data_IF_009035794484
#
_entry.id   IF_009035794484
#
_cell.length_a   1.000
_cell.length_b   1.000
_cell.length_c   1.000
_cell.angle_alpha   90.00
_cell.angle_beta   90.00
_cell.angle_gamma   90.00
#
_symmetry.space_group_name_H-M   'P 1'
#
loop_
_entity.id
_entity.type
_entity.pdbx_description
1 polymer ?
#
# COMPACT_ATOMS: atom_id res chain seq x y z
N UNK A 1 -12.51 21.84 10.14
CA UNK A 1 -10.61 21.93 10.90
C UNK A 1 -10.37 20.44 11.14
N UNK A 2 -9.62 19.68 10.26
CA UNK A 2 -9.04 18.22 10.77
C UNK A 2 -7.90 18.96 12.33
N UNK A 3 -8.46 18.32 13.32
CA UNK A 3 -7.34 18.16 14.45
C UNK A 3 -6.98 16.99 14.03
N UNK A 4 -5.24 17.85 14.24
CA UNK A 4 -4.40 16.84 13.90
C UNK A 4 -4.28 15.77 15.16
N UNK A 5 -4.13 15.11 14.63
CA UNK A 5 -4.05 13.60 15.63
C UNK A 5 -2.80 13.73 16.79
N UNK A 6 -2.15 14.54 16.77
CA UNK A 6 -0.85 15.36 17.44
C UNK A 6 -1.89 16.34 18.85
N UNK A 7 -2.95 17.07 18.28
CA UNK A 7 -3.47 17.87 19.20
C UNK A 7 -4.57 16.54 20.19
N UNK A 8 -5.08 15.99 19.31
CA UNK A 8 -5.75 14.60 20.12
C UNK A 8 -4.59 14.25 21.19
N UNK A 9 -3.75 13.57 20.94
CA UNK A 9 -2.65 13.18 21.71
C UNK A 9 -2.43 14.05 23.13
N UNK A 10 -2.43 15.81 23.02
CA UNK A 10 -1.29 16.06 23.38
C UNK A 10 -2.97 16.40 24.89
N UNK A 11 -4.35 16.66 24.14
CA UNK A 11 -5.24 16.97 25.17
C UNK A 11 -6.01 15.91 26.02
N UNK A 12 -6.06 14.56 25.11
CA UNK A 12 -6.57 13.86 25.91
C UNK A 12 -5.78 12.50 26.13
N UNK A 13 -4.36 11.99 25.37
CA UNK A 13 -3.86 11.09 26.03
C UNK A 13 -2.86 11.50 26.72
N UNK A 14 -2.30 12.64 26.56
CA UNK A 14 -1.42 12.97 27.55
C UNK A 14 -1.75 13.26 29.13
N UNK A 15 -3.55 13.23 29.34
CA UNK A 15 -3.89 13.60 30.48
C UNK A 15 -4.05 12.53 31.15
N UNK A 16 -3.83 11.41 30.39
CA UNK A 16 -4.55 9.68 31.15
C UNK A 16 -3.14 8.72 31.54
N UNK A 17 -3.35 8.53 32.93
CA UNK A 17 -2.28 8.08 33.15
C UNK A 17 -1.86 7.14 32.80
N UNK A 18 0.08 6.38 32.98
CA UNK A 18 0.55 5.74 32.21
C UNK A 18 0.18 4.32 31.59
N UNK A 19 -0.85 3.34 32.76
CA UNK A 19 -1.69 2.64 32.58
C UNK A 19 -2.50 2.73 31.67
N UNK A 20 -3.50 4.06 31.68
CA UNK A 20 -4.80 3.99 31.11
C UNK A 20 -4.38 4.26 29.18
N UNK A 21 -2.74 4.61 29.24
CA UNK A 21 -2.53 5.31 27.79
C UNK A 21 -1.99 4.12 27.31
N UNK A 22 -1.41 3.26 27.88
CA UNK A 22 -1.32 1.64 27.23
C UNK A 22 -2.43 1.29 27.45
N UNK A 23 -3.21 0.99 27.57
CA UNK A 23 -4.47 0.45 27.27
C UNK A 23 -5.64 1.13 26.33
N UNK A 24 -5.20 2.12 26.19
CA UNK A 24 -5.72 2.97 24.84
C UNK A 24 -4.97 2.48 24.06
N UNK A 25 -3.73 2.35 23.74
CA UNK A 25 -2.32 1.82 22.75
C UNK A 25 -2.90 0.54 22.55
N UNK A 26 -3.46 -0.63 23.08
CA UNK A 26 -3.72 -1.97 23.09
C UNK A 26 -5.21 -1.39 22.42
N UNK A 27 -5.93 -0.93 22.40
CA UNK A 27 -7.42 -0.98 21.93
C UNK A 27 -7.61 -0.29 20.20
N UNK A 28 -6.17 0.55 20.24
CA UNK A 28 -6.62 0.97 18.92
C UNK A 28 -5.52 0.17 18.07
N UNK A 29 -4.42 -0.47 18.68
CA UNK A 29 -3.83 -1.77 17.88
C UNK A 29 -4.78 -2.92 17.50
N UNK A 30 -5.67 -3.20 18.52
CA UNK A 30 -6.71 -4.52 18.27
C UNK A 30 -7.75 -3.83 17.08
N UNK A 31 -7.57 -2.83 17.28
CA UNK A 31 -8.39 -2.09 16.32
C UNK A 31 -8.37 -2.49 15.01
N UNK A 32 -6.92 -1.76 14.41
CA UNK A 32 -6.42 -1.69 13.48
C UNK A 32 -5.78 -3.55 12.87
N UNK A 33 -5.62 -4.07 13.75
CA UNK A 33 -5.26 -5.20 13.38
C UNK A 33 -6.91 -5.99 13.16
N UNK A 34 -8.16 -5.96 13.53
CA UNK A 34 -9.05 -6.37 13.34
C UNK A 34 -9.35 -5.56 11.86
N UNK A 35 -8.81 -4.46 11.81
CA UNK A 35 -9.89 -3.69 10.62
C UNK A 35 -8.78 -4.05 9.19
N UNK A 36 -8.33 -5.56 9.33
CA UNK A 36 -7.87 -5.93 8.07
C UNK A 36 -7.59 -5.23 6.83
N UNK A 37 -6.64 -4.37 7.15
CA UNK A 37 -6.15 -3.25 6.43
C UNK A 37 -6.33 -3.13 4.50
N UNK A 38 -7.50 -3.10 3.99
CA UNK A 38 -7.74 -3.55 2.78
C UNK A 38 -6.31 -2.87 1.28
N UNK A 39 -5.10 -2.79 2.24
CA UNK A 39 -4.45 -2.12 1.30
C UNK A 39 -3.57 -3.17 0.68
N UNK A 40 -3.93 -4.67 1.37
CA UNK A 40 -3.79 -5.66 -0.02
C UNK A 40 -4.63 -6.31 0.02
N UNK A 41 -4.51 -5.84 -1.29
CA UNK A 41 -5.86 -6.85 -2.36
C UNK A 41 -5.32 -8.15 -2.10
N UNK A 42 -6.19 -9.34 -1.47
CA UNK A 42 -6.18 -10.69 -1.82
C UNK A 42 -6.96 -11.05 -2.65
N UNK A 43 -7.29 -10.47 -3.82
CA UNK A 43 -7.87 -11.01 -4.96
C UNK A 43 -7.37 -11.71 -6.13
N UNK A 44 -7.56 -12.87 -6.31
CA UNK A 44 -6.90 -13.55 -7.63
C UNK A 44 -7.32 -12.94 -8.88
N UNK A 45 -7.86 -11.14 -9.11
CA UNK A 45 -7.78 -10.72 -10.11
C UNK A 45 -7.11 -9.43 -10.23
N UNK A 46 -6.47 -9.22 -11.85
CA UNK A 46 -5.52 -8.40 -11.71
C UNK A 46 -5.94 -7.06 -11.53
N UNK A 47 -5.86 -6.11 -11.88
CA UNK A 47 -5.85 -4.49 -11.28
C UNK A 47 -5.97 -4.19 -13.43
N UNK A 48 -6.45 -3.14 -13.20
CA UNK A 48 -6.28 -2.55 -14.95
C UNK A 48 -4.80 -2.42 -14.88
N UNK A 49 -4.14 -1.67 -13.78
CA UNK A 49 -2.79 -1.34 -14.06
C UNK A 49 -1.64 -2.40 -14.23
N UNK A 50 -2.02 -3.41 -13.62
CA UNK A 50 -1.27 -4.54 -14.08
C UNK A 50 -1.52 -5.10 -15.04
N UNK A 51 -2.22 -4.94 -15.93
CA UNK A 51 -2.82 -5.56 -17.32
C UNK A 51 -2.07 -4.06 -18.15
N UNK A 52 -2.14 -3.12 -18.23
CA UNK A 52 -1.45 -1.75 -19.00
C UNK A 52 0.19 -2.52 -18.78
N UNK A 53 0.28 -2.32 -17.56
CA UNK A 53 2.07 -2.86 -17.38
C UNK A 53 2.67 -4.49 -18.09
N UNK A 54 1.51 -5.36 -18.16
CA UNK A 54 2.29 -6.73 -18.34
C UNK A 54 2.29 -5.87 -20.33
N UNK A 55 1.21 -5.69 -20.80
CA UNK A 55 1.05 -5.15 -22.15
C UNK A 55 2.07 -4.47 -22.50
N UNK A 56 2.69 -3.20 -21.76
CA UNK A 56 3.29 -2.22 -22.31
C UNK A 56 5.04 -2.88 -21.80
N UNK A 57 5.20 -3.90 -21.15
CA UNK A 57 5.85 -4.52 -21.02
C UNK A 57 6.49 -5.43 -22.17
N UNK A 58 5.21 -6.06 -22.34
CA UNK A 58 5.65 -7.34 -23.68
C UNK A 58 5.76 -6.64 -25.06
N UNK A 59 5.31 -5.18 -25.35
CA UNK A 59 5.03 -4.33 -26.31
C UNK A 59 7.27 -3.77 -26.57
N UNK A 60 7.44 -3.43 -24.99
CA UNK A 60 8.87 -3.24 -25.35
C UNK A 60 9.96 -4.52 -25.50
N UNK A 61 9.27 -5.33 -24.92
CA UNK A 61 10.34 -6.46 -25.07
C UNK A 61 10.23 -7.14 -26.31
N UNK A 62 9.17 -6.86 -27.04
CA UNK A 62 9.25 -7.50 -28.74
C UNK A 62 9.78 -6.20 -29.49
N UNK A 63 9.66 -5.04 -28.98
CA UNK A 63 10.20 -3.95 -29.83
C UNK A 63 12.02 -4.23 -30.10
N UNK A 64 12.50 -4.71 -28.78
CA UNK A 64 13.89 -4.85 -28.55
C UNK A 64 14.12 -5.87 -29.13
N UNK A 65 13.22 -7.00 -28.99
CA UNK A 65 13.53 -8.58 -29.78
C UNK A 65 13.42 -8.08 -31.09
N UNK A 66 12.86 -7.80 -31.64
CA UNK A 66 12.41 -7.57 -33.28
C UNK A 66 13.63 -6.36 -33.87
N UNK A 67 14.19 -5.67 -32.99
CA UNK A 67 15.12 -5.06 -33.39
C UNK A 67 16.76 -5.87 -33.29
N UNK A 68 17.00 -6.90 -32.39
CA UNK A 68 18.02 -7.61 -32.28
C UNK A 68 17.98 -8.48 -33.30
N UNK A 69 16.39 -8.89 -34.03
CA UNK A 69 16.59 -10.16 -34.88
C UNK A 69 16.75 -9.24 -36.20
N UNK A 70 16.52 -8.19 -36.09
CA UNK A 70 16.71 -7.43 -37.67
C UNK A 70 18.90 -7.25 -37.93
N UNK A 71 19.72 -7.24 -36.83
CA UNK A 71 20.66 -7.61 -36.57
C UNK A 71 21.34 -9.05 -37.37
N UNK A 72 20.67 -9.81 -37.25
CA UNK A 72 20.71 -11.11 -37.76
C UNK A 72 20.55 -11.09 -39.28
N UNK A 73 21.26 -10.02 -40.06
CA UNK A 73 21.12 -10.66 -41.69
C UNK A 73 22.62 -11.04 -41.97
N UNK A 74 22.64 -12.28 -42.86
CA UNK A 74 23.20 -12.41 -43.56
C UNK A 74 23.06 -14.06 -43.87
#
# INVERSE_FOLDING_TARGET
MKTTAQEIYAQVVHVLSPTERLRLATLILNELVGQQLTSVDQSDTWTDEDQIDLVNFSLRYAATTFSDVEGVEL
#
